data_IF_754831627708
#
_entry.id   IF_754831627708
#
_cell.length_a   1.000
_cell.length_b   1.000
_cell.length_c   1.000
_cell.angle_alpha   90.00
_cell.angle_beta   90.00
_cell.angle_gamma   90.00
#
_symmetry.space_group_name_H-M   'P 1'
#
loop_
_entity.id
_entity.type
_entity.pdbx_description
1 polymer ?
#
# COMPACT_ATOMS: atom_id res chain seq x y z
N UNK A 1 9.27 15.89 17.26
CA UNK A 1 7.67 15.50 17.32
C UNK A 1 8.39 13.75 17.27
N UNK A 2 7.37 13.42 17.70
CA UNK A 2 7.14 11.83 17.73
C UNK A 2 7.44 11.36 16.05
N UNK A 3 8.84 10.80 15.83
CA UNK A 3 8.46 10.20 14.56
C UNK A 3 7.02 9.53 14.37
N UNK A 4 6.35 9.65 13.08
CA UNK A 4 5.19 8.93 12.76
C UNK A 4 5.70 7.04 12.52
N UNK A 5 6.93 7.13 12.05
CA UNK A 5 7.38 5.89 11.69
C UNK A 5 6.89 5.38 9.84
N UNK A 6 6.27 6.20 9.31
CA UNK A 6 5.95 6.42 8.01
C UNK A 6 6.95 6.64 6.85
N UNK A 7 8.21 7.18 7.17
CA UNK A 7 9.49 7.33 6.30
C UNK A 7 10.86 6.61 6.97
N UNK A 8 10.75 5.79 6.68
CA UNK A 8 12.47 4.68 6.90
C UNK A 8 13.57 5.53 5.89
N UNK A 9 14.73 5.10 6.63
CA UNK A 9 15.83 5.04 5.70
C UNK A 9 16.89 3.96 6.00
N UNK A 10 16.89 2.59 5.25
CA UNK A 10 17.68 1.41 5.36
C UNK A 10 18.29 1.38 4.27
N UNK A 11 20.19 1.06 4.47
CA UNK A 11 20.79 1.52 5.63
C UNK A 11 20.82 2.95 5.95
N UNK A 12 21.12 2.76 7.43
CA UNK A 12 20.83 4.42 8.16
C UNK A 12 22.15 4.86 8.50
N UNK A 13 22.94 4.10 7.30
CA UNK A 13 24.77 4.90 7.33
C UNK A 13 24.87 4.56 5.88
N UNK A 14 25.58 5.46 5.41
CA UNK A 14 25.96 5.50 4.41
C UNK A 14 27.68 5.92 3.71
N UNK A 15 28.39 4.79 3.28
CA UNK A 15 29.93 4.38 3.08
C UNK A 15 30.15 5.84 2.35
N UNK A 16 30.99 6.96 3.07
CA UNK A 16 31.33 7.81 2.11
C UNK A 16 33.20 7.86 1.70
N UNK A 17 33.34 7.26 1.05
CA UNK A 17 34.87 7.26 0.41
C UNK A 17 36.08 8.99 0.78
N UNK A 18 36.84 9.35 0.78
CA UNK A 18 37.47 10.68 0.89
C UNK A 18 36.63 11.30 -0.41
N UNK A 19 36.22 12.79 -0.41
CA UNK A 19 36.10 13.22 -1.38
C UNK A 19 37.22 13.94 -2.13
N UNK A 20 37.57 14.58 -3.52
CA UNK A 20 38.30 15.53 -3.91
C UNK A 20 37.90 17.04 -3.95
N UNK A 21 38.36 17.66 -4.62
CA UNK A 21 38.54 18.90 -5.15
C UNK A 21 36.97 19.44 -5.49
N UNK A 22 36.31 18.55 -5.78
CA UNK A 22 35.16 18.40 -6.74
C UNK A 22 33.88 17.90 -5.63
N UNK A 23 33.94 17.62 -4.72
CA UNK A 23 33.14 16.65 -3.75
C UNK A 23 33.27 15.46 -4.54
N UNK A 24 32.65 14.27 -3.75
CA UNK A 24 31.38 13.38 -3.99
C UNK A 24 30.12 13.15 -4.07
N UNK A 25 29.36 12.59 -4.46
CA UNK A 25 27.73 12.76 -4.57
C UNK A 25 27.78 11.27 -4.01
N UNK A 26 26.46 12.17 -3.04
CA UNK A 26 25.93 10.51 -2.21
C UNK A 26 24.47 10.41 -2.11
N UNK A 27 24.04 9.32 -2.28
CA UNK A 27 22.27 8.84 -2.18
C UNK A 27 21.76 8.20 -0.88
N UNK A 28 20.99 8.73 -0.55
CA UNK A 28 20.57 7.79 0.71
C UNK A 28 18.66 7.85 -0.14
N UNK A 29 18.35 6.34 0.25
CA UNK A 29 16.52 5.85 -0.40
C UNK A 29 16.27 6.00 1.28
N UNK A 30 15.17 6.36 0.80
CA UNK A 30 14.37 6.91 1.79
C UNK A 30 12.65 5.98 1.11
N UNK A 31 12.34 5.07 2.21
CA UNK A 31 10.85 4.65 1.81
C UNK A 31 10.04 5.32 3.07
N UNK A 32 8.73 5.33 1.74
CA UNK A 32 7.74 6.03 2.93
C UNK A 32 6.60 4.75 2.25
N UNK A 33 6.62 4.22 3.93
CA UNK A 33 5.17 3.35 3.86
C UNK A 33 4.00 3.74 4.82
N UNK A 34 3.33 4.37 4.65
CA UNK A 34 1.86 5.11 5.36
C UNK A 34 0.97 4.07 5.67
N UNK A 35 1.09 4.37 7.10
CA UNK A 35 -0.41 3.22 8.12
C UNK A 35 -1.44 3.46 8.48
N UNK A 36 -2.23 4.93 7.73
CA UNK A 36 -3.21 5.61 8.00
C UNK A 36 -3.08 6.42 6.58
N UNK A 37 -4.56 6.56 6.53
CA UNK A 37 -5.20 7.36 5.03
C UNK A 37 -5.81 8.26 4.97
N UNK A 38 -5.38 9.08 4.30
CA UNK A 38 -5.83 10.40 4.18
C UNK A 38 -4.73 11.40 5.23
N UNK A 39 -3.49 11.08 5.84
CA UNK A 39 -2.88 11.33 6.75
C UNK A 39 -1.80 12.32 5.85
N UNK A 40 -1.40 13.26 6.33
CA UNK A 40 -0.19 13.94 5.78
C UNK A 40 0.48 13.59 6.85
N UNK A 41 1.71 13.40 6.64
CA UNK A 41 3.26 12.87 6.88
C UNK A 41 4.39 14.07 6.51
N UNK A 42 4.39 14.78 8.12
CA UNK A 42 5.95 15.66 7.39
C UNK A 42 7.12 15.15 8.85
N UNK A 43 8.42 15.07 8.11
CA UNK A 43 9.19 14.53 9.08
C UNK A 43 10.54 15.12 8.57
N UNK A 44 11.51 14.93 9.98
CA UNK A 44 12.74 15.88 9.17
C UNK A 44 14.00 14.49 9.01
N UNK A 45 14.45 14.27 8.08
CA UNK A 45 15.41 13.37 7.71
C UNK A 45 16.93 14.00 8.32
N UNK A 46 17.56 13.35 8.93
CA UNK A 46 18.83 13.93 9.51
C UNK A 46 19.81 13.44 9.22
N UNK A 47 20.96 13.79 8.65
CA UNK A 47 22.16 13.26 8.11
C UNK A 47 23.06 13.64 8.95
N UNK A 48 23.77 13.28 9.99
CA UNK A 48 24.98 13.42 10.57
C UNK A 48 26.30 12.99 9.70
N UNK A 49 27.60 13.61 9.97
CA UNK A 49 28.57 13.48 9.85
C UNK A 49 29.85 13.93 10.64
N UNK A 50 30.90 13.34 11.52
CA UNK A 50 31.73 13.64 12.38
C UNK A 50 32.92 14.98 11.85
N UNK A 51 32.67 15.21 10.61
CA UNK A 51 33.94 15.56 9.96
C UNK A 51 32.81 16.64 9.09
N UNK A 52 31.74 16.36 8.62
CA UNK A 52 30.90 17.10 7.51
C UNK A 52 29.75 17.70 8.14
N UNK A 53 29.44 17.21 9.31
CA UNK A 53 28.03 18.72 10.45
C UNK A 53 27.22 17.61 10.05
N UNK A 54 25.83 18.30 10.20
CA UNK A 54 24.51 17.57 10.20
C UNK A 54 23.88 18.85 9.09
N UNK A 55 23.04 17.77 7.97
CA UNK A 55 22.34 17.99 7.01
C UNK A 55 20.61 17.72 7.73
N UNK A 56 19.65 18.46 7.30
CA UNK A 56 18.38 18.36 8.11
C UNK A 56 17.44 18.64 6.58
N UNK A 57 16.64 17.70 6.38
CA UNK A 57 15.86 17.38 5.24
C UNK A 57 14.63 17.21 5.62
N UNK A 58 13.64 18.23 5.10
CA UNK A 58 12.00 18.00 5.44
C UNK A 58 11.73 17.12 4.29
N UNK A 59 10.78 15.85 4.52
CA UNK A 59 10.08 15.28 4.10
C UNK A 59 9.21 14.82 4.40
N UNK A 60 8.12 15.31 3.52
CA UNK A 60 6.40 15.26 3.12
C UNK A 60 6.13 13.97 2.29
N UNK A 61 4.61 13.63 3.21
CA UNK A 61 3.98 12.33 2.66
C UNK A 61 2.68 12.87 2.34
N UNK A 62 2.17 12.51 1.44
CA UNK A 62 0.25 11.97 1.78
C UNK A 62 0.01 10.91 1.29
N UNK A 63 -0.65 9.61 2.59
CA UNK A 63 -1.33 8.85 2.01
C UNK A 63 -2.95 9.23 1.24
N UNK A 64 -3.00 8.93 -0.03
CA UNK A 64 -4.04 8.93 -1.03
C UNK A 64 -4.94 8.37 -0.94
N UNK A 65 -6.38 8.28 -1.32
CA UNK A 65 -6.93 7.09 -1.40
C UNK A 65 -6.68 5.94 -2.21
N UNK A 66 -7.19 4.77 -2.12
CA UNK A 66 -6.84 3.64 -2.96
C UNK A 66 -7.27 3.90 -4.43
N UNK A 67 -6.17 4.13 -5.06
CA UNK A 67 -6.51 4.12 -6.73
C UNK A 67 -7.48 2.67 -7.46
N UNK A 68 -8.71 2.80 -7.97
CA UNK A 68 -8.81 1.64 -8.55
C UNK A 68 -7.82 0.55 -9.29
N UNK A 69 -8.35 -0.74 -9.55
CA UNK A 69 -6.89 -1.28 -10.32
C UNK A 69 -7.76 -2.43 -11.13
N UNK A 70 -7.09 -2.72 -12.12
CA UNK A 70 -7.50 -3.59 -12.96
C UNK A 70 -7.80 -3.31 -14.54
N UNK A 71 -8.52 -4.21 -15.22
CA UNK A 71 -9.26 -5.53 -15.22
C UNK A 71 -8.09 -6.75 -14.75
N UNK A 72 -8.59 -7.25 -13.85
CA UNK A 72 -8.30 -8.50 -13.26
C UNK A 72 -9.05 -9.90 -14.28
N UNK A 73 -8.04 -10.45 -15.21
CA UNK A 73 -8.47 -11.96 -15.88
C UNK A 73 -9.03 -12.61 -15.18
N UNK A 74 -10.15 -13.09 -14.93
CA UNK A 74 -10.84 -14.89 -14.60
C UNK A 74 -10.44 -15.84 -15.30
N UNK A 75 -9.66 -16.44 -15.05
CA UNK A 75 -8.97 -17.55 -15.85
C UNK A 75 -9.17 -18.79 -15.12
N UNK A 76 -10.24 -19.67 -15.71
CA UNK A 76 -10.80 -20.66 -15.47
C UNK A 76 -11.53 -20.68 -14.44
N UNK A 77 -12.41 -19.93 -14.30
CA UNK A 77 -13.48 -19.41 -13.60
C UNK A 77 -12.82 -18.97 -12.03
N UNK A 78 -11.75 -18.58 -11.64
CA UNK A 78 -11.25 -17.95 -10.50
C UNK A 78 -10.31 -16.79 -10.99
N UNK A 79 -10.43 -15.90 -10.17
CA UNK A 79 -8.95 -14.74 -10.09
C UNK A 79 -8.52 -14.79 -8.33
N UNK A 80 -7.21 -14.55 -8.09
CA UNK A 80 -6.82 -14.29 -7.00
C UNK A 80 -6.53 -12.79 -6.99
N UNK A 81 -6.77 -12.39 -5.96
CA UNK A 81 -6.33 -10.40 -5.85
C UNK A 81 -5.32 -10.58 -4.39
N UNK A 82 -3.59 -10.42 -5.18
CA UNK A 82 -2.91 -10.18 -3.96
C UNK A 82 -3.14 -8.72 -3.28
N UNK A 83 -3.59 -8.43 -2.28
CA UNK A 83 -4.01 -7.84 -1.18
C UNK A 83 -3.34 -7.58 0.47
N UNK A 84 -3.35 -6.18 0.79
CA UNK A 84 -2.19 -6.24 2.44
C UNK A 84 -3.26 -5.51 2.91
N UNK A 85 -3.06 -5.95 4.34
CA UNK A 85 -3.52 -4.72 5.48
C UNK A 85 -2.62 -3.63 5.15
N UNK A 86 -2.75 -2.51 5.01
CA UNK A 86 -1.70 -1.25 5.53
C UNK A 86 -1.53 -0.66 6.51
N UNK A 87 -2.61 -1.52 7.32
CA UNK A 87 -2.46 -0.52 8.84
C UNK A 87 -1.63 -1.27 9.82
N UNK A 88 -1.49 -0.82 10.82
CA UNK A 88 0.12 -1.43 11.77
C UNK A 88 -0.88 -2.09 12.98
N UNK A 89 -1.92 -2.39 12.99
CA UNK A 89 -2.71 -3.30 13.48
C UNK A 89 -3.63 -4.39 13.14
N UNK A 90 -4.28 -5.25 13.92
CA UNK A 90 -4.82 -6.33 13.35
C UNK A 90 -6.94 -5.47 13.02
N UNK A 91 -7.19 -5.56 11.48
CA UNK A 91 -8.13 -5.04 10.94
C UNK A 91 -9.12 -6.19 10.49
N UNK A 92 -10.47 -5.82 10.21
CA UNK A 92 -11.06 -6.72 9.53
C UNK A 92 -11.77 -5.82 8.35
N UNK A 93 -11.72 -7.03 7.27
CA UNK A 93 -12.26 -6.13 5.72
C UNK A 93 -13.33 -7.31 5.92
N UNK A 94 -14.11 -6.30 4.99
CA UNK A 94 -15.72 -6.89 4.00
C UNK A 94 -15.30 -6.82 2.55
N UNK A 95 -15.36 -7.56 2.53
CA UNK A 95 -15.46 -8.08 0.39
C UNK A 95 -16.86 -8.21 0.21
N UNK A 96 -17.34 -7.55 -1.39
CA UNK A 96 -18.18 -7.33 -1.97
C UNK A 96 -18.22 -7.49 -3.06
N UNK A 97 -18.87 -7.91 -3.79
CA UNK A 97 -19.13 -7.71 -5.52
C UNK A 97 -20.30 -7.24 -6.32
N UNK A 98 -20.50 -6.29 -7.35
CA UNK A 98 -21.32 -5.72 -7.73
C UNK A 98 -22.04 -6.53 -8.62
N UNK A 99 -21.65 -8.01 -8.93
CA UNK A 99 -22.31 -8.38 -9.90
C UNK A 99 -22.17 -9.77 -9.10
N UNK A 100 -23.76 -10.54 -9.64
CA UNK A 100 -24.04 -12.02 -8.41
C UNK A 100 -23.51 -13.31 -9.28
N UNK A 101 -23.10 -12.96 -10.99
CA UNK A 101 -22.36 -14.16 -11.49
C UNK A 101 -21.01 -14.34 -10.77
N UNK A 102 -20.25 -12.95 -9.76
CA UNK A 102 -19.37 -13.51 -9.37
C UNK A 102 -19.21 -13.23 -7.81
N UNK A 103 -18.61 -14.19 -7.14
CA UNK A 103 -18.75 -14.63 -5.76
C UNK A 103 -17.22 -14.40 -5.21
N UNK A 104 -17.34 -14.33 -3.45
CA UNK A 104 -16.37 -13.49 -2.70
C UNK A 104 -16.98 -13.98 -1.10
N UNK A 105 -15.37 -14.41 -0.76
CA UNK A 105 -15.88 -14.65 0.75
C UNK A 105 -16.32 -13.09 1.51
N UNK A 106 -16.98 -13.14 2.54
CA UNK A 106 -18.31 -12.20 3.27
C UNK A 106 -16.94 -11.09 3.82
N UNK A 107 -16.00 -11.55 4.57
CA UNK A 107 -15.34 -10.69 5.57
C UNK A 107 -13.27 -11.61 5.69
N UNK A 108 -12.93 -11.02 6.51
CA UNK A 108 -11.46 -11.50 6.93
C UNK A 108 -10.60 -10.78 8.24
N UNK A 109 -10.19 -11.13 9.19
CA UNK A 109 -9.42 -10.21 10.03
C UNK A 109 -8.08 -10.59 9.35
N UNK A 110 -7.51 -9.67 9.36
CA UNK A 110 -5.61 -9.69 8.89
C UNK A 110 -4.95 -8.86 10.09
N UNK A 111 -3.88 -9.49 10.26
CA UNK A 111 -2.85 -8.84 11.28
C UNK A 111 -2.08 -7.76 10.75
N UNK A 112 -1.65 -6.95 11.40
CA UNK A 112 -1.14 -5.41 10.97
C UNK A 112 0.37 -6.43 9.93
N UNK A 113 -0.27 -5.36 8.55
CA UNK A 113 0.91 -5.77 7.40
C UNK A 113 0.94 -7.00 6.67
N UNK A 114 -0.16 -7.86 6.95
CA UNK A 114 -0.63 -8.99 6.53
C UNK A 114 -1.22 -8.72 5.23
N UNK A 115 -0.24 -9.59 4.17
CA UNK A 115 -0.97 -9.94 2.96
C UNK A 115 -1.94 -11.13 2.58
N UNK A 116 -2.58 -10.73 1.89
CA UNK A 116 -3.84 -11.85 1.85
C UNK A 116 -4.02 -12.32 -0.21
N UNK A 117 -4.61 -13.19 -0.73
CA UNK A 117 -5.12 -13.27 -1.32
C UNK A 117 -6.73 -13.41 -1.39
N UNK A 118 -6.86 -12.62 -2.55
CA UNK A 118 -8.85 -12.78 -1.94
C UNK A 118 -9.31 -13.76 -3.55
N UNK A 119 -9.91 -14.66 -3.31
CA UNK A 119 -10.36 -15.57 -4.07
C UNK A 119 -11.61 -14.94 -4.84
N UNK A 120 -11.83 -14.49 -5.78
CA UNK A 120 -12.82 -14.83 -6.60
C UNK A 120 -13.21 -15.30 -7.60
N UNK A 121 -14.32 -15.88 -7.49
CA UNK A 121 -15.17 -16.80 -8.10
C UNK A 121 -16.20 -16.45 -9.51
N UNK A 122 -15.68 -16.83 -10.81
CA UNK A 122 -17.28 -16.73 -11.41
C UNK A 122 -17.53 -17.85 -12.35
N UNK A 123 -19.13 -17.40 -12.02
CA UNK A 123 -19.97 -18.35 -12.58
C UNK A 123 -20.75 -18.00 -13.83
N UNK A 124 -20.74 -18.71 -15.08
CA UNK A 124 -20.99 -18.35 -16.25
C UNK A 124 -22.83 -18.04 -16.07
N UNK A 125 -23.36 -16.59 -16.51
CA UNK A 125 -24.64 -16.37 -16.69
C UNK A 125 -24.67 -15.82 -17.86
N UNK A 126 -25.24 -16.25 -18.92
CA UNK A 126 -25.30 -15.86 -20.04
C UNK A 126 -26.30 -14.56 -20.13
N UNK A 127 -26.99 -14.26 -18.50
CA UNK A 127 -27.78 -13.16 -18.83
C UNK A 127 -27.30 -11.49 -18.03
N UNK A 128 -26.17 -12.22 -17.93
CA UNK A 128 -25.16 -10.79 -16.91
C UNK A 128 -23.91 -10.60 -18.06
N UNK A 129 -23.49 -9.46 -17.60
CA UNK A 129 -21.65 -8.96 -18.11
C UNK A 129 -21.25 -9.93 -17.07
N UNK A 130 -19.97 -9.72 -18.17
CA UNK A 130 -18.51 -11.07 -17.37
C UNK A 130 -17.75 -9.91 -16.88
N UNK A 131 -18.26 -8.83 -16.25
CA UNK A 131 -17.06 -7.44 -15.35
C UNK A 131 -17.97 -8.00 -14.09
N UNK A 132 -17.17 -6.90 -12.86
CA UNK A 132 -17.12 -6.71 -11.49
C UNK A 132 -16.57 -5.86 -11.43
N UNK A 133 -16.66 -5.60 -9.54
CA UNK A 133 -16.20 -4.86 -9.18
C UNK A 133 -15.82 -5.73 -8.23
N UNK A 134 -15.02 -5.84 -7.66
CA UNK A 134 -14.63 -6.14 -6.48
C UNK A 134 -14.34 -5.11 -5.50
N UNK A 135 -15.02 -4.79 -4.28
CA UNK A 135 -14.65 -4.00 -3.52
C UNK A 135 -14.28 -4.03 -1.89
N UNK A 136 -13.28 -3.71 -1.26
CA UNK A 136 -12.59 -4.44 0.07
C UNK A 136 -12.58 -3.03 0.80
N UNK A 137 -13.29 -3.11 1.76
CA UNK A 137 -13.84 -2.25 2.82
C UNK A 137 -13.39 -2.16 4.05
N UNK A 138 -13.12 -1.18 5.14
CA UNK A 138 -13.04 -1.19 6.38
C UNK A 138 -13.88 0.15 7.38
N UNK A 139 -14.90 0.32 7.62
CA UNK A 139 -15.51 1.46 7.45
C UNK A 139 -15.03 2.27 8.80
N UNK A 140 -14.20 1.79 9.82
CA UNK A 140 -13.88 2.37 10.79
C UNK A 140 -12.38 2.35 10.90
N UNK A 141 -11.72 2.49 9.56
CA UNK A 141 -10.27 3.16 9.30
C UNK A 141 -9.78 3.62 8.22
N UNK A 142 -10.93 3.19 7.04
CA UNK A 142 -10.54 3.89 5.41
C UNK A 142 -11.97 4.45 5.34
N UNK A 143 -12.01 5.39 4.87
CA UNK A 143 -13.73 6.18 4.18
C UNK A 143 -14.03 5.73 2.88
N UNK A 144 -13.03 5.41 2.38
CA UNK A 144 -13.27 4.52 0.64
C UNK A 144 -12.67 3.45 0.80
N UNK A 145 -13.62 2.50 0.10
CA UNK A 145 -13.09 0.81 -0.67
C UNK A 145 -12.00 0.95 -1.09
N UNK A 146 -11.12 0.02 -1.55
CA UNK A 146 -10.22 -0.71 -2.46
C UNK A 146 -10.94 -1.16 -3.64
N UNK A 147 -10.72 -0.70 -4.92
CA UNK A 147 -12.11 -1.12 -5.66
C UNK A 147 -10.94 -2.14 -6.87
N UNK A 148 -11.27 -3.17 -7.19
CA UNK A 148 -10.83 -4.11 -8.03
C UNK A 148 -11.23 -4.64 -9.22
N UNK A 149 -11.45 -4.01 -10.48
CA UNK A 149 -12.03 -4.54 -11.99
C UNK A 149 -11.63 -5.91 -12.00
N UNK A 150 -13.19 -6.64 -12.55
CA UNK A 150 -12.74 -7.90 -12.84
C UNK A 150 -13.48 -8.01 -14.11
N UNK A 151 -13.00 -9.00 -14.95
CA UNK A 151 -13.14 -9.65 -16.52
C UNK A 151 -12.80 -11.12 -16.17
N UNK A 152 -14.31 -11.55 -16.96
CA UNK A 152 -14.66 -13.08 -17.43
C UNK A 152 -14.04 -13.74 -18.64
#
# INVERSE_FOLDING_TARGET
GKSSGAFECKPTTVAAAPAGPNGLEQQVEVTFEPSSIHDNYHETLLVSSATGGEYACQVNGRCLPPKPSGPFEVVKGTVQITWKNVFSKQVEFFYSVDNPAFSVKASESLAAKKTTNVAVTYKEDPSKPRTAKLMISCPGEAPSPWVFYLQA
#
